data_IF_899802530435
#
_entry.id   IF_899802530435
#
_cell.length_a   1.000
_cell.length_b   1.000
_cell.length_c   1.000
_cell.angle_alpha   90.00
_cell.angle_beta   90.00
_cell.angle_gamma   90.00
#
_symmetry.space_group_name_H-M   'P 1'
#
loop_
_entity.id
_entity.type
_entity.pdbx_description
1 polymer ?
#
# COMPACT_ATOMS: atom_id res chain seq x y z
N UNK A 1 2.75 -8.03 20.39
CA UNK A 1 3.18 -8.74 20.05
C UNK A 1 3.04 -8.11 18.25
N UNK A 2 2.22 -6.94 18.28
CA UNK A 2 1.91 -6.48 16.96
C UNK A 2 3.05 -5.16 15.84
N UNK A 3 4.13 -4.88 16.95
CA UNK A 3 5.01 -3.75 16.54
C UNK A 3 5.79 -4.83 15.62
N UNK A 4 6.29 -5.60 15.87
CA UNK A 4 7.46 -5.89 15.10
C UNK A 4 6.82 -6.62 13.50
N UNK A 5 6.05 -6.84 12.98
CA UNK A 5 5.77 -7.14 11.69
C UNK A 5 5.10 -6.06 10.88
N UNK A 6 5.80 -4.81 11.18
CA UNK A 6 6.18 -3.85 10.36
C UNK A 6 7.24 -2.65 10.85
N UNK A 7 8.12 -3.34 11.73
CA UNK A 7 9.21 -2.47 11.95
C UNK A 7 10.30 -2.80 11.06
N UNK A 8 10.33 -4.03 10.03
CA UNK A 8 11.02 -4.28 9.32
C UNK A 8 11.27 -4.14 7.95
N UNK A 9 10.05 -3.34 7.14
CA UNK A 9 9.49 -2.51 6.08
C UNK A 9 10.70 -1.13 5.72
N UNK A 10 10.80 -1.16 4.40
CA UNK A 10 11.93 -0.20 3.96
C UNK A 10 11.14 1.27 4.24
N UNK A 11 11.45 2.33 4.44
CA UNK A 11 11.23 3.73 4.90
C UNK A 11 9.55 3.98 3.62
N UNK A 12 9.91 3.54 2.33
CA UNK A 12 8.92 3.60 1.56
C UNK A 12 7.82 2.89 1.51
N UNK A 13 8.28 1.83 2.09
CA UNK A 13 7.26 0.87 2.59
C UNK A 13 5.90 1.58 3.66
N UNK A 14 6.90 2.00 5.02
CA UNK A 14 6.30 2.92 5.58
C UNK A 14 5.63 3.67 5.86
N UNK A 15 5.98 4.65 4.34
CA UNK A 15 4.68 5.71 4.13
C UNK A 15 3.26 5.12 3.37
N UNK A 16 3.90 3.65 2.71
CA UNK A 16 2.63 3.10 2.04
C UNK A 16 1.81 2.07 2.89
N UNK A 17 2.37 2.00 4.20
CA UNK A 17 1.73 1.38 5.12
C UNK A 17 0.93 2.21 5.90
N UNK A 18 1.37 3.56 6.10
CA UNK A 18 0.56 4.56 6.75
C UNK A 18 -0.48 4.94 6.15
N UNK A 19 -0.40 5.28 4.76
CA UNK A 19 -1.38 5.40 4.04
C UNK A 19 -2.67 4.05 3.96
N UNK A 20 -2.39 2.90 3.52
CA UNK A 20 -3.21 1.80 3.70
C UNK A 20 -3.40 1.42 5.21
N UNK A 21 -2.92 2.08 6.96
CA UNK A 21 -3.31 1.89 7.71
C UNK A 21 -4.58 2.63 7.78
N UNK A 22 -4.13 3.92 7.27
CA UNK A 22 -5.62 5.02 7.29
C UNK A 22 -6.47 5.23 6.59
N UNK A 23 -6.49 4.27 5.59
CA UNK A 23 -8.04 3.79 4.52
C UNK A 23 -8.53 2.36 4.97
N UNK A 24 -8.07 1.78 5.68
CA UNK A 24 -8.64 0.01 6.45
C UNK A 24 -9.26 0.58 7.67
N UNK A 25 -8.67 1.35 8.70
CA UNK A 25 -9.39 1.56 9.94
C UNK A 25 -8.92 0.43 10.72
N UNK A 26 -9.01 0.60 12.15
CA UNK A 26 -7.95 0.34 12.87
C UNK A 26 -8.50 -1.32 13.18
N UNK A 27 -9.60 -1.59 12.74
CA UNK A 27 -10.21 -3.01 12.46
C UNK A 27 -9.18 -4.20 11.35
N UNK A 28 -9.30 -3.05 10.19
CA UNK A 28 -8.70 -3.59 8.99
C UNK A 28 -7.26 -4.07 9.35
N UNK A 29 -6.92 -2.84 10.10
CA UNK A 29 -4.74 -3.05 10.46
C UNK A 29 -5.17 -4.49 11.33
N UNK A 30 -5.58 -4.68 12.54
CA UNK A 30 -5.77 -5.45 13.44
C UNK A 30 -5.45 -6.98 12.97
N UNK A 31 -6.75 -7.03 11.08
CA UNK A 31 -6.57 -8.00 10.47
C UNK A 31 -5.47 -8.38 9.60
N UNK A 32 -5.03 -7.71 9.18
CA UNK A 32 -3.60 -7.46 8.63
C UNK A 32 -2.72 -7.88 9.15
N UNK A 33 -2.79 -7.71 10.35
CA UNK A 33 -1.73 -7.84 11.28
C UNK A 33 -1.56 -8.97 11.62
N UNK A 34 -3.21 -10.01 12.27
CA UNK A 34 -3.06 -10.60 12.56
C UNK A 34 -2.61 -12.43 11.20
N UNK A 35 -2.46 -11.92 10.13
CA UNK A 35 -2.58 -12.62 8.83
C UNK A 35 -0.70 -13.09 9.02
N UNK A 36 0.08 -11.51 9.60
CA UNK A 36 1.57 -11.53 9.49
C UNK A 36 2.26 -10.82 9.01
N UNK A 37 3.42 -10.54 8.70
CA UNK A 37 4.53 -9.83 7.80
C UNK A 37 4.37 -10.20 6.49
N UNK A 38 4.09 -11.17 5.85
CA UNK A 38 3.65 -11.62 4.61
C UNK A 38 2.82 -11.29 4.11
N UNK A 39 1.75 -11.08 4.78
CA UNK A 39 0.14 -10.88 4.24
C UNK A 39 0.06 -8.95 3.61
N UNK A 40 0.63 -8.51 5.05
CA UNK A 40 1.25 -7.44 5.14
C UNK A 40 1.74 -6.74 3.90
N UNK A 41 2.99 -7.30 3.69
CA UNK A 41 4.10 -6.77 2.31
C UNK A 41 3.01 -7.25 0.73
N UNK A 42 2.51 -8.30 0.58
CA UNK A 42 1.78 -8.41 -0.61
C UNK A 42 1.02 -7.54 -0.22
N UNK A 43 -0.32 -7.17 0.87
CA UNK A 43 -0.79 -5.82 0.91
C UNK A 43 -0.43 -4.51 -0.16
N UNK A 44 0.73 -4.31 1.01
CA UNK A 44 1.66 -2.97 0.17
C UNK A 44 2.11 -3.48 -1.02
N UNK A 45 2.38 -3.99 -1.76
CA UNK A 45 2.70 -4.49 -3.25
C UNK A 45 1.53 -4.32 -3.81
N UNK A 46 0.64 -5.00 -3.73
CA UNK A 46 -0.62 -4.52 -4.30
C UNK A 46 -0.99 -3.33 -4.50
N UNK A 47 -1.47 -2.61 -3.16
CA UNK A 47 -1.55 -0.95 -3.25
C UNK A 47 -0.54 -0.24 -4.02
N UNK A 48 0.50 -0.45 -3.80
CA UNK A 48 1.78 0.13 -4.53
C UNK A 48 1.65 0.12 -6.19
N UNK A 49 1.24 -0.97 -6.44
CA UNK A 49 0.60 -1.81 -7.76
C UNK A 49 -0.33 -0.71 -8.51
N UNK A 50 -1.49 -0.88 -7.69
CA UNK A 50 -2.58 0.11 -8.12
C UNK A 50 -2.34 1.40 -7.91
N UNK A 51 -1.54 2.36 -7.13
CA UNK A 51 -0.94 3.63 -7.25
C UNK A 51 -0.37 3.85 -8.70
N UNK A 52 0.73 3.12 -9.13
CA UNK A 52 1.09 3.01 -9.99
C UNK A 52 0.39 2.86 -11.53
N UNK A 53 -0.39 1.84 -11.57
CA UNK A 53 -1.87 1.79 -12.76
C UNK A 53 -2.31 2.68 -12.58
N UNK A 54 -2.54 3.23 -11.65
CA UNK A 54 -3.60 4.53 -11.85
C UNK A 54 -3.24 5.98 -12.21
N UNK A 55 -1.52 5.73 -11.90
CA UNK A 55 -0.37 6.85 -12.45
C UNK A 55 -0.53 6.40 -13.90
N UNK A 56 -0.38 5.68 -14.21
CA UNK A 56 0.00 5.02 -15.91
C UNK A 56 -1.08 5.57 -16.39
N UNK A 57 -2.31 5.04 -16.09
CA UNK A 57 -3.84 5.56 -16.54
C UNK A 57 -4.07 6.98 -17.00
N UNK A 58 -3.78 7.55 -15.93
CA UNK A 58 -3.80 8.97 -15.83
C UNK A 58 -2.80 9.86 -16.59
N UNK A 59 -1.52 9.25 -16.95
CA UNK A 59 -0.23 9.93 -17.56
C UNK A 59 -0.83 9.58 -19.08
N UNK A 60 -1.21 7.93 -19.18
CA UNK A 60 -1.85 7.86 -21.20
C UNK A 60 -3.33 8.61 -21.15
N UNK A 61 -3.80 9.35 -20.36
CA UNK A 61 -5.01 10.04 -20.78
C UNK A 61 -4.45 11.28 -21.02
N UNK A 62 -3.61 11.94 -19.98
CA UNK A 62 -2.95 13.19 -20.50
C UNK A 62 -2.38 13.16 -21.57
N UNK A 63 -1.85 12.27 -21.81
CA UNK A 63 -0.78 12.03 -23.40
C UNK A 63 -1.67 12.27 -24.39
N UNK A 64 -2.92 11.57 -24.21
CA UNK A 64 -3.83 11.39 -25.38
C UNK A 64 -4.28 12.71 -25.85
N UNK A 65 -4.51 13.79 -24.88
CA UNK A 65 -4.91 14.75 -24.68
C UNK A 65 -4.17 16.07 -25.25
N UNK A 66 -2.86 15.52 -25.27
CA UNK A 66 -1.87 16.64 -26.25
C UNK A 66 -1.32 16.52 -27.19
N UNK A 67 -1.95 15.00 -28.11
CA UNK A 67 -1.90 14.88 -29.35
C UNK A 67 -3.24 15.20 -30.01
#
# INVERSE_FOLDING_TARGET
>A
MEQAAFANLAPGQQEALKKLMSLLGPEGVAHLASQGPDAINARLEAFSSYENALLEHIQRRARRLTQ
#
